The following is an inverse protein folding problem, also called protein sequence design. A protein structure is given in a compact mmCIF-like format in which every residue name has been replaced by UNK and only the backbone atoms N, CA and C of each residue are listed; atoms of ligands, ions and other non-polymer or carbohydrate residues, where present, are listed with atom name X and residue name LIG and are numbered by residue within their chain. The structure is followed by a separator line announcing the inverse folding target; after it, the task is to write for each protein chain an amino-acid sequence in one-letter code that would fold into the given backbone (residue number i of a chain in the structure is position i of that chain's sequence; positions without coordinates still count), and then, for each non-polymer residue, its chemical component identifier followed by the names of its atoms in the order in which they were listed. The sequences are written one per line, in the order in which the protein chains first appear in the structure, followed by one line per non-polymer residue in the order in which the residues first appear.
data_IF_503225234436
#
_entry.id   IF_503225234436
#
_cell.length_a   1.000
_cell.length_b   1.000
_cell.length_c   1.000
_cell.angle_alpha   90.00
_cell.angle_beta   90.00
_cell.angle_gamma   90.00
#
_symmetry.space_group_name_H-M   'P 1'
#
loop_
_entity.id
_entity.type
_entity.pdbx_description
1 polymer ?
#
# COMPACT_ATOMS: atom_id res chain seq x y z
N UNK A 1 -10.23 -27.94 19.43
CA UNK A 1 -9.48 -26.18 20.03
C UNK A 1 -8.09 -27.15 20.44
N UNK A 2 -7.76 -27.67 20.93
CA UNK A 2 -6.08 -27.88 21.52
C UNK A 2 -5.14 -28.01 20.45
N UNK A 3 -6.00 -29.18 19.55
CA UNK A 3 -5.04 -29.95 18.24
C UNK A 3 -4.79 -28.69 17.23
N UNK A 4 -6.11 -27.70 16.77
CA UNK A 4 -5.91 -26.91 16.05
C UNK A 4 -4.69 -26.15 16.70
N UNK A 5 -4.71 -25.33 17.61
CA UNK A 5 -3.61 -24.39 18.40
C UNK A 5 -2.42 -25.10 18.50
N UNK A 6 -1.81 -26.56 18.74
CA UNK A 6 -0.97 -27.60 18.75
C UNK A 6 -0.38 -27.41 16.97
N UNK A 7 -1.25 -27.20 15.97
CA UNK A 7 -0.67 -27.53 15.12
C UNK A 7 -0.63 -26.14 14.12
N UNK A 8 -1.14 -24.85 14.34
CA UNK A 8 -1.21 -23.63 14.04
C UNK A 8 0.61 -23.14 14.53
N UNK A 9 0.62 -23.83 15.94
CA UNK A 9 1.98 -23.40 16.19
C UNK A 9 2.90 -23.41 15.75
N UNK A 10 2.94 -25.52 15.50
CA UNK A 10 3.85 -25.99 14.68
C UNK A 10 4.36 -25.96 13.70
N UNK A 11 3.45 -25.31 12.91
CA UNK A 11 3.50 -24.57 11.63
C UNK A 11 4.09 -22.89 11.85
N UNK A 12 3.40 -22.52 12.34
CA UNK A 12 4.38 -20.74 13.10
C UNK A 12 5.80 -21.58 13.08
N UNK A 13 6.47 -22.42 13.92
CA UNK A 13 7.89 -22.66 14.22
C UNK A 13 8.66 -23.52 13.07
N UNK A 14 7.75 -24.00 12.21
CA UNK A 14 8.40 -24.03 11.11
C UNK A 14 8.65 -22.99 9.96
N UNK A 15 7.85 -22.15 10.10
CA UNK A 15 8.21 -20.85 8.73
C UNK A 15 9.30 -19.64 9.96
N UNK A 16 8.86 -19.64 10.97
CA UNK A 16 9.84 -19.02 11.52
C UNK A 16 11.51 -19.79 11.62
N UNK A 17 11.87 -21.06 11.47
CA UNK A 17 13.05 -21.70 11.47
C UNK A 17 13.29 -21.36 10.06
N UNK A 18 12.48 -21.55 8.71
CA UNK A 18 12.46 -21.66 7.78
C UNK A 18 13.17 -20.13 7.23
N UNK A 19 12.48 -19.17 8.02
CA UNK A 19 13.18 -17.78 7.62
C UNK A 19 14.49 -17.46 8.54
N UNK A 20 15.05 -18.31 9.68
CA UNK A 20 16.17 -18.17 10.43
C UNK A 20 17.10 -18.84 9.44
N UNK A 21 16.56 -20.30 8.82
CA UNK A 21 17.75 -20.74 7.98
C UNK A 21 18.15 -20.21 6.43
N UNK A 22 17.23 -19.70 5.99
CA UNK A 22 17.04 -18.96 5.12
C UNK A 22 17.43 -17.32 4.88
N UNK A 23 17.97 -16.80 6.40
CA UNK A 23 18.62 -15.86 6.18
C UNK A 23 17.98 -14.72 6.06
N UNK A 24 16.28 -14.73 6.44
CA UNK A 24 15.57 -13.30 6.17
C UNK A 24 15.30 -12.46 6.73
N UNK A 25 15.66 -12.43 8.35
CA UNK A 25 16.47 -11.53 8.83
C UNK A 25 17.39 -10.70 8.81
N UNK A 26 18.39 -11.28 8.39
CA UNK A 26 19.99 -10.84 8.01
C UNK A 26 19.37 -10.30 6.69
N UNK A 27 18.81 -10.31 5.28
CA UNK A 27 18.36 -10.07 4.51
C UNK A 27 17.28 -8.30 5.02
N UNK A 28 16.49 -8.43 5.84
CA UNK A 28 15.34 -7.35 6.32
C UNK A 28 16.69 -6.35 6.98
N UNK A 29 17.21 -6.83 8.03
CA UNK A 29 18.23 -6.17 8.87
C UNK A 29 19.26 -5.12 7.99
N UNK A 30 19.54 -5.61 6.84
CA UNK A 30 20.47 -5.06 6.20
C UNK A 30 20.13 -4.29 4.83
N UNK A 31 18.87 -4.55 4.67
CA UNK A 31 17.96 -3.53 3.89
C UNK A 31 17.57 -2.37 4.67
N UNK A 32 16.45 -2.50 5.50
CA UNK A 32 16.72 -1.18 6.30
C UNK A 32 17.78 -0.44 6.75
N UNK A 33 19.23 -1.13 7.25
CA UNK A 33 20.11 -0.54 7.34
C UNK A 33 20.70 0.76 6.23
N UNK A 34 20.73 -0.27 5.29
CA UNK A 34 21.41 0.30 3.86
C UNK A 34 20.12 1.55 3.67
N UNK A 35 18.58 1.65 3.30
CA UNK A 35 17.94 2.67 3.10
C UNK A 35 18.13 3.89 4.24
N UNK A 36 18.44 2.97 5.62
CA UNK A 36 18.48 3.98 6.30
C UNK A 36 19.56 4.91 6.30
N UNK A 37 20.94 4.22 5.97
CA UNK A 37 22.23 5.05 6.29
C UNK A 37 21.82 6.11 4.83
N UNK A 38 21.20 5.71 3.44
CA UNK A 38 21.45 6.13 2.46
C UNK A 38 20.57 7.33 2.50
N UNK A 39 19.37 7.30 3.02
CA UNK A 39 18.30 8.32 3.38
C UNK A 39 19.19 9.71 4.62
N UNK A 40 19.94 9.03 5.42
CA UNK A 40 20.72 9.64 6.40
C UNK A 40 21.91 10.59 5.69
N UNK A 41 22.33 10.04 4.61
CA UNK A 41 22.84 10.87 3.72
C UNK A 41 22.77 11.60 2.85
N UNK A 42 21.08 11.65 2.45
CA UNK A 42 20.58 12.72 1.49
C UNK A 42 19.88 13.34 1.71
N UNK A 43 19.19 13.27 3.19
CA UNK A 43 18.24 13.70 3.50
C UNK A 43 18.48 15.14 4.72
N UNK A 44 18.28 15.72 4.61
CA UNK A 44 18.27 17.23 5.64
C UNK A 44 18.01 17.10 7.01
N UNK A 45 16.59 16.61 7.43
CA UNK A 45 16.04 16.55 8.32
C UNK A 45 15.14 14.61 8.58
N UNK A 46 15.69 13.94 8.90
CA UNK A 46 15.65 12.40 8.75
C UNK A 46 14.22 11.90 9.59
N UNK A 47 14.08 12.92 10.42
CA UNK A 47 12.77 12.48 11.36
C UNK A 47 11.57 12.63 10.94
N UNK A 48 11.32 13.37 9.89
CA UNK A 48 9.98 13.58 9.42
C UNK A 48 10.26 12.54 7.98
N UNK A 49 11.22 11.49 8.07
CA UNK A 49 11.19 10.50 6.85
C UNK A 49 10.77 8.97 7.45
N UNK A 50 11.03 8.87 8.48
CA UNK A 50 11.01 7.98 9.10
C UNK A 50 10.01 7.06 9.01
N UNK A 51 8.77 7.39 9.15
CA UNK A 51 7.53 6.66 8.98
C UNK A 51 7.69 5.87 7.74
N UNK A 52 7.62 6.84 6.45
CA UNK A 52 8.15 6.26 5.16
C UNK A 52 9.42 5.23 5.29
N UNK A 53 10.01 5.12 5.97
CA UNK A 53 11.47 4.07 6.08
C UNK A 53 10.93 3.02 6.42
N UNK A 54 9.59 2.91 7.49
CA UNK A 54 9.30 2.14 8.01
C UNK A 54 8.47 1.15 7.72
N UNK A 55 7.45 2.41 6.99
CA UNK A 55 6.68 1.69 5.96
C UNK A 55 7.21 1.12 4.42
N UNK A 56 8.61 1.39 4.39
CA UNK A 56 9.30 1.13 2.94
C UNK A 56 9.69 -0.14 3.26
N UNK A 57 10.08 -0.19 4.60
CA UNK A 57 10.94 -2.00 4.88
C UNK A 57 10.04 -3.07 5.18
N UNK A 58 8.94 -2.59 5.84
CA UNK A 58 7.60 -3.40 5.93
C UNK A 58 7.09 -3.73 4.38
N UNK A 59 7.82 -3.26 3.58
CA UNK A 59 7.02 -3.73 2.05
C UNK A 59 7.60 -4.17 1.58
N UNK A 60 8.60 -4.64 1.86
CA UNK A 60 9.80 -5.44 1.98
C UNK A 60 9.53 -6.97 2.76
N UNK A 61 9.77 -6.39 3.94
CA UNK A 61 9.79 -7.65 5.10
C UNK A 61 7.92 -8.56 5.20
N UNK A 62 6.89 -7.71 4.88
CA UNK A 62 5.65 -8.23 5.23
C UNK A 62 4.80 -8.81 3.82
N UNK A 63 5.13 -7.58 2.40
CA UNK A 63 4.36 -7.77 1.44
C UNK A 63 5.23 -8.80 0.47
N UNK A 64 6.58 -8.64 0.01
CA UNK A 64 7.50 -9.62 -0.73
C UNK A 64 7.74 -10.66 -0.03
N UNK A 65 8.34 -10.80 1.20
CA UNK A 65 8.40 -12.08 2.07
C UNK A 65 7.47 -12.79 2.13
N UNK A 66 6.22 -12.32 1.88
CA UNK A 66 4.79 -13.04 2.28
C UNK A 66 4.83 -13.83 1.00
N UNK A 67 4.84 -12.94 -0.35
CA UNK A 67 4.58 -13.19 -1.60
C UNK A 67 5.87 -14.57 -2.19
N UNK A 68 6.93 -14.12 -1.63
CA UNK A 68 8.46 -14.98 -1.73
C UNK A 68 7.55 -16.67 -1.44
N UNK A 69 7.44 -16.36 0.25
CA UNK A 69 7.24 -17.93 1.28
C UNK A 69 6.44 -18.80 0.85
N UNK A 70 4.68 -18.37 0.34
CA UNK A 70 3.67 -18.71 -0.54
C UNK A 70 4.38 -19.63 -2.17
N UNK A 71 5.24 -18.71 -2.48
CA UNK A 71 5.44 -18.71 -3.68
C UNK A 71 6.57 -19.97 -3.85
N UNK A 72 7.64 -19.86 -3.07
CA UNK A 72 8.12 -21.15 -2.91
C UNK A 72 7.50 -22.60 -2.03
N UNK A 73 6.95 -22.29 -0.88
CA UNK A 73 6.21 -23.54 -0.34
C UNK A 73 5.03 -24.32 -1.58
N UNK A 74 4.75 -23.16 -2.68
CA UNK A 74 4.00 -23.76 -4.11
C UNK A 74 5.10 -24.84 -4.49
N UNK A 75 5.93 -24.30 -4.69
CA UNK A 75 7.36 -24.75 -5.91
C UNK A 75 7.89 -26.17 -4.86
N UNK A 76 7.79 -25.84 -3.89
CA UNK A 76 8.24 -26.97 -3.41
C UNK A 76 7.05 -28.51 -2.74
N UNK A 77 6.26 -28.20 -3.47
CA UNK A 77 4.95 -29.37 -3.64
C UNK A 77 4.38 -29.28 -2.34
N UNK A 78 4.63 -28.48 -1.12
CA UNK A 78 4.54 -28.37 -0.02
C UNK A 78 2.75 -27.53 0.28
N UNK A 79 2.54 -26.78 -0.65
CA UNK A 79 1.39 -26.52 -0.68
C UNK A 79 0.02 -27.63 -1.39
N UNK A 80 0.57 -28.77 -2.20
CA UNK A 80 0.15 -29.35 -2.75
C UNK A 80 0.02 -30.83 -1.51
N UNK A 81 1.06 -30.70 -0.79
CA UNK A 81 0.98 -32.16 0.37
C UNK A 81 -0.54 -31.82 1.43
N UNK A 82 -0.44 -30.38 1.40
CA UNK A 82 -1.59 -29.44 2.34
C UNK A 82 -2.76 -29.92 1.66
N UNK A 83 -2.93 -29.92 0.66
CA UNK A 83 -4.63 -30.84 0.31
C UNK A 83 -4.88 -31.82 0.77
N UNK A 84 -3.63 -32.76 1.09
CA UNK A 84 -4.08 -34.46 2.17
C UNK A 84 -4.02 -33.47 3.46
N UNK A 85 -3.37 -32.93 3.77
CA UNK A 85 -3.20 -32.84 5.58
C UNK A 85 -4.65 -32.38 6.47
N UNK A 86 -4.83 -32.10 7.24
CA UNK A 86 -6.08 -31.40 7.73
C UNK A 86 -5.62 -30.22 8.51
N UNK A 87 -5.03 -29.49 7.91
CA UNK A 87 -4.93 -28.11 7.75
C UNK A 87 -5.27 -26.96 7.05
N UNK A 88 -6.28 -26.42 8.31
CA UNK A 88 -7.25 -25.08 7.22
C UNK A 88 -6.44 -23.95 7.17
N UNK A 89 -7.08 -23.39 5.52
CA UNK A 89 -6.73 -22.26 5.14
C UNK A 89 -6.09 -21.06 6.25
N UNK A 90 -7.26 -21.16 6.96
CA UNK A 90 -7.28 -19.68 8.55
C UNK A 90 -6.21 -20.78 9.10
N UNK A 91 -5.89 -21.44 9.73
CA UNK A 91 -4.43 -21.60 10.22
C UNK A 91 -3.20 -21.68 9.49
N UNK A 92 -3.47 -21.85 8.18
CA UNK A 92 -1.87 -21.56 7.68
C UNK A 92 -1.81 -20.05 7.75
N UNK A 93 -2.73 -18.80 7.06
CA UNK A 93 -3.31 -17.56 7.01
C UNK A 93 -2.30 -17.41 8.36
N UNK A 94 -3.03 -17.76 9.62
CA UNK A 94 -2.52 -16.61 10.74
C UNK A 94 -0.98 -17.49 11.34
N UNK A 95 -0.40 -18.27 11.09
CA UNK A 95 0.57 -18.98 11.09
C UNK A 95 1.94 -17.65 9.97
N UNK A 96 1.30 -17.78 8.99
CA UNK A 96 2.64 -16.76 7.84
C UNK A 96 2.01 -15.25 8.63
N UNK A 97 0.87 -14.82 8.77
CA UNK A 97 1.07 -13.69 9.52
C UNK A 97 1.59 -13.26 10.83
N UNK A 98 1.57 -14.09 11.17
CA UNK A 98 2.09 -14.46 13.16
C UNK A 98 3.75 -14.52 12.44
N UNK A 99 4.16 -15.54 11.94
CA UNK A 99 5.41 -15.24 11.97
C UNK A 99 6.19 -14.21 11.09
N UNK A 100 6.25 -13.37 10.01
CA UNK A 100 6.26 -12.47 9.72
C UNK A 100 6.05 -10.77 10.46
N UNK A 101 5.22 -11.05 10.89
CA UNK A 101 4.48 -9.91 12.09
C UNK A 101 5.71 -9.86 13.10
N UNK A 102 6.08 -11.04 13.58
CA UNK A 102 6.94 -11.42 14.32
C UNK A 102 8.44 -10.80 14.08
N UNK A 103 8.48 -10.95 13.28
CA UNK A 103 10.16 -11.09 12.22
C UNK A 103 10.27 -9.39 12.08
N UNK A 104 9.26 -8.58 11.43
CA UNK A 104 8.78 -7.35 11.14
C UNK A 104 9.56 -6.56 12.59
N UNK A 105 8.24 -6.67 13.65
CA UNK A 105 8.29 -6.59 14.87
C UNK A 105 10.07 -6.73 15.66
N UNK A 106 10.85 -7.47 15.40
CA UNK A 106 12.33 -7.68 15.28
C UNK A 106 12.96 -6.89 14.45
N UNK A 107 12.71 -6.67 13.48
CA UNK A 107 13.66 -6.04 12.85
C UNK A 107 13.26 -4.42 12.73
N UNK A 108 12.20 -3.69 12.47
CA UNK A 108 11.84 -2.93 13.01
C UNK A 108 12.62 -1.71 14.63
N UNK A 109 12.13 -2.86 15.30
CA UNK A 109 12.33 -2.92 16.85
C UNK A 109 14.19 -2.10 16.57
N UNK A 110 14.76 -3.65 16.03
CA UNK A 110 16.18 -3.10 16.16
C UNK A 110 16.45 -1.88 15.33
N UNK A 111 16.06 -1.29 13.78
CA UNK A 111 16.37 -0.47 13.32
C UNK A 111 16.25 0.73 13.80
N UNK A 112 14.75 1.23 14.83
CA UNK A 112 14.45 2.61 15.58
C UNK A 112 15.56 2.54 16.81
N UNK A 113 15.84 1.54 17.41
CA UNK A 113 16.87 1.09 18.48
C UNK A 113 18.20 1.40 18.39
N UNK A 114 18.84 1.15 17.24
CA UNK A 114 20.28 1.57 16.47
C UNK A 114 20.06 2.90 15.83
N UNK A 115 18.99 3.33 15.27
CA UNK A 115 18.82 5.05 14.59
C UNK A 115 18.61 5.98 15.08
N UNK A 116 17.59 5.82 16.15
CA UNK A 116 16.62 6.69 16.98
C UNK A 116 17.13 6.60 18.27
N UNK A 117 16.90 5.41 18.86
CA UNK A 117 17.40 5.16 20.00
C UNK A 117 16.09 4.77 21.52
N UNK A 118 16.15 4.89 22.69
CA UNK A 118 14.48 4.20 23.23
C UNK A 118 13.35 5.36 23.40
N UNK A 119 13.95 6.65 22.95
CA UNK A 119 12.74 7.76 23.55
C UNK A 119 11.72 7.83 22.37
N UNK A 120 10.82 6.60 22.51
CA UNK A 120 9.54 6.40 21.55
C UNK A 120 8.24 5.94 22.48
N UNK A 121 7.07 5.73 21.93
CA UNK A 121 5.95 5.57 22.08
C UNK A 121 6.15 4.07 21.54
N UNK A 122 6.79 3.49 21.85
CA UNK A 122 6.85 1.89 21.92
C UNK A 122 5.24 1.03 20.93
N UNK A 123 4.57 1.31 22.33
CA UNK A 123 3.61 0.93 22.14
C UNK A 123 2.65 1.23 20.53
N UNK A 124 2.57 2.30 20.33
CA UNK A 124 2.42 2.56 18.84
C UNK A 124 2.75 2.52 17.87
N UNK A 125 3.92 2.38 17.96
CA UNK A 125 5.00 1.67 17.10
C UNK A 125 4.62 0.18 17.04
N UNK A 126 4.80 -0.55 17.59
CA UNK A 126 4.56 -2.13 17.81
C UNK A 126 2.88 -2.25 16.56
N UNK A 127 2.02 -1.74 17.34
CA UNK A 127 0.87 -1.59 16.68
C UNK A 127 0.73 -0.85 15.24
N UNK A 128 1.49 -0.02 15.18
CA UNK A 128 1.13 0.34 13.92
C UNK A 128 2.35 -0.95 12.87
N UNK A 129 3.26 -1.31 13.35
CA UNK A 129 3.65 -2.24 13.04
C UNK A 129 3.57 -3.72 12.56
N UNK A 130 2.34 -4.07 13.54
CA UNK A 130 1.74 -5.59 13.15
C UNK A 130 0.22 -5.15 12.52
N UNK A 131 0.09 -3.77 12.71
CA UNK A 131 -1.13 -3.60 11.44
C UNK A 131 -0.78 -3.44 10.10
N UNK A 132 0.09 -2.70 9.82
CA UNK A 132 1.21 -3.12 8.54
C UNK A 132 1.12 -4.57 7.76
N UNK A 133 2.20 -4.86 8.68
CA UNK A 133 2.57 -6.44 8.31
C UNK A 133 1.77 -6.87 8.12
N UNK A 134 0.18 -7.19 9.11
CA UNK A 134 -0.89 -7.56 8.87
C UNK A 134 -1.30 -7.44 7.50
N UNK A 135 -1.78 -6.61 7.15
CA UNK A 135 -2.40 -5.80 5.62
C UNK A 135 -1.22 -5.95 4.81
N UNK A 136 -0.10 -5.68 5.23
CA UNK A 136 0.67 -6.38 3.99
C UNK A 136 0.87 -7.90 4.12
N UNK A 137 0.92 -8.43 4.38
CA UNK A 137 0.99 -10.09 4.56
C UNK A 137 -0.25 -10.59 3.71
N UNK A 138 -1.41 -10.28 4.14
CA UNK A 138 -2.36 -10.70 3.68
C UNK A 138 -2.47 -10.18 1.80
N UNK A 139 -2.06 -8.59 1.77
CA UNK A 139 -2.23 -8.47 0.50
C UNK A 139 -1.25 -9.37 -0.59
N UNK A 140 -0.14 -9.52 0.19
CA UNK A 140 1.12 -10.42 -0.67
C UNK A 140 0.39 -11.74 -0.99
N UNK A 141 -0.20 -12.44 -0.30
CA UNK A 141 -1.26 -13.81 0.13
C UNK A 141 -2.48 -13.40 -1.43
N UNK A 142 -3.18 -12.06 -1.19
CA UNK A 142 -3.78 -12.44 -2.41
C UNK A 142 -3.33 -11.83 -3.66
N UNK A 143 -2.10 -10.97 -3.84
CA UNK A 143 -1.32 -10.63 -4.73
C UNK A 143 -0.60 -11.75 -5.62
N UNK A 144 -0.06 -12.73 -4.78
CA UNK A 144 0.20 -13.98 -5.60
C UNK A 144 -0.07 -14.99 -5.74
N UNK A 145 -1.50 -15.15 -5.08
CA UNK A 145 -2.44 -16.04 -5.64
C UNK A 145 -2.70 -16.71 -7.25
N UNK A 146 -2.52 -15.31 -7.86
CA UNK A 146 -2.42 -15.83 -9.24
C UNK A 146 -1.08 -16.35 -10.18
N UNK A 147 -0.22 -16.29 -9.85
CA UNK A 147 1.25 -16.31 -10.22
C UNK A 147 1.85 -17.80 -9.95
N UNK A 148 2.75 -18.25 -10.55
CA UNK A 148 3.58 -19.53 -10.61
C UNK A 148 5.08 -19.86 -10.42
N UNK A 149 5.73 -18.12 -10.65
CA UNK A 149 7.10 -18.18 -10.49
C UNK A 149 7.47 -16.55 -9.54
N UNK A 150 8.53 -16.82 -9.40
CA UNK A 150 9.25 -15.21 -8.50
C UNK A 150 9.37 -14.11 -9.56
N UNK A 151 10.03 -14.57 -10.81
CA UNK A 151 10.07 -13.71 -11.76
C UNK A 151 9.24 -13.54 -12.58
N UNK A 152 7.98 -13.94 -12.44
CA UNK A 152 6.69 -13.83 -12.77
C UNK A 152 5.50 -12.89 -12.06
N UNK A 153 6.07 -12.99 -11.06
CA UNK A 153 5.16 -12.07 -9.43
C UNK A 153 5.97 -10.69 -9.62
N UNK A 154 7.30 -10.73 -9.64
CA UNK A 154 8.69 -9.73 -9.02
C UNK A 154 8.45 -8.21 -10.34
N UNK A 155 7.74 -8.26 -11.90
CA UNK A 155 7.83 -7.27 -12.84
C UNK A 155 6.57 -6.33 -12.21
N UNK A 156 5.26 -7.28 -12.28
CA UNK A 156 3.54 -7.03 -11.30
C UNK A 156 3.95 -6.35 -10.20
N UNK A 157 4.39 -7.07 -9.18
CA UNK A 157 4.31 -6.39 -8.29
C UNK A 157 4.28 -4.85 -7.91
N UNK A 158 5.63 -4.16 -8.67
CA UNK A 158 5.35 -2.39 -8.68
C UNK A 158 4.28 -1.72 -9.05
N UNK A 159 3.08 -2.79 -9.38
CA UNK A 159 1.84 -2.06 -9.65
C UNK A 159 1.34 -2.26 -8.18
N UNK A 160 1.16 -3.08 -7.46
CA UNK A 160 0.78 -3.80 -6.93
C UNK A 160 1.19 -2.75 -5.41
N UNK A 161 2.44 -2.87 -5.48
CA UNK A 161 2.78 -1.57 -4.04
C UNK A 161 2.87 -0.50 -4.38
N UNK A 162 3.04 0.13 -5.73
CA UNK A 162 2.28 1.03 -5.99
C UNK A 162 0.90 1.59 -5.70
N UNK A 163 -0.29 0.74 -5.52
CA UNK A 163 -1.28 1.08 -5.12
C UNK A 163 -1.31 0.90 -3.56
N UNK A 164 -0.24 0.31 -2.81
CA UNK A 164 -0.15 0.40 -1.22
C UNK A 164 0.40 1.44 -0.96
N UNK A 165 1.54 1.97 -2.07
CA UNK A 165 1.97 3.08 -2.19
C UNK A 165 1.04 4.42 -2.07
N UNK A 166 0.00 4.55 -2.65
CA UNK A 166 -0.98 5.77 -2.06
C UNK A 166 -1.21 6.51 -1.26
N UNK A 167 -1.43 6.14 0.23
CA UNK A 167 -1.93 6.84 1.41
C UNK A 167 -0.47 7.59 1.72
N UNK A 168 1.08 6.95 1.02
CA UNK A 168 2.25 7.79 1.43
C UNK A 168 2.67 8.81 0.23
N UNK A 169 1.55 9.32 -0.60
CA UNK A 169 1.40 10.66 -1.37
C UNK A 169 1.37 11.93 0.00
N UNK A 170 0.70 12.25 0.52
CA UNK A 170 0.92 13.32 1.93
C UNK A 170 2.61 13.24 2.22
N UNK A 171 2.93 12.52 2.46
CA UNK A 171 4.51 11.93 3.39
C UNK A 171 5.21 13.08 2.00
N UNK A 172 5.42 12.99 0.79
CA UNK A 172 5.95 13.13 -0.65
C UNK A 172 5.05 14.74 -0.89
N UNK A 173 4.44 15.42 -0.11
CA UNK A 173 4.43 16.85 -0.12
C UNK A 173 2.81 16.91 -1.12
N UNK A 174 1.95 15.97 -1.76
CA UNK A 174 1.18 15.90 -1.93
C UNK A 174 -0.35 16.43 -1.16
N UNK A 175 -1.27 16.87 -1.70
CA UNK A 175 -2.82 17.35 -0.64
C UNK A 175 -3.11 16.26 -0.20
N UNK A 176 -3.38 16.34 1.39
CA UNK A 176 -3.85 14.58 2.02
C UNK A 176 -5.30 15.29 1.48
N UNK A 177 -6.55 14.22 1.71
CA UNK A 177 -7.90 14.17 1.42
C UNK A 177 -8.78 12.91 2.23
N UNK A 178 -9.77 13.15 1.82
CA UNK A 178 -11.05 12.16 2.77
C UNK A 178 -10.83 10.58 2.50
N UNK A 179 -10.62 10.65 1.10
CA UNK A 179 -9.82 9.22 0.61
C UNK A 179 -9.29 8.48 0.61
N UNK A 180 -8.39 9.22 1.32
CA UNK A 180 -7.06 8.29 2.12
C UNK A 180 -7.48 7.26 3.22
N UNK A 181 -8.52 7.78 3.65
CA UNK A 181 -9.05 7.36 5.17
C UNK A 181 -10.25 5.69 4.45
N UNK A 182 -10.60 5.86 3.12
CA UNK A 182 -10.45 4.52 1.98
C UNK A 182 -9.74 3.58 2.16
N UNK A 183 -8.18 3.76 2.33
CA UNK A 183 -7.62 2.76 2.21
C UNK A 183 -6.83 2.29 3.05
N UNK A 184 -6.70 0.93 3.34
CA UNK A 184 -6.76 -0.12 4.55
C UNK A 184 -5.31 0.41 5.16
N UNK A 185 -4.10 1.09 4.56
CA UNK A 185 -3.17 1.31 5.64
C UNK A 185 -2.84 2.77 6.06
N UNK A 186 -4.37 3.83 5.62
CA UNK A 186 -4.48 4.71 6.67
C UNK A 186 -4.20 4.43 8.14
N UNK A 187 -4.85 4.14 8.95
CA UNK A 187 -4.65 4.15 10.19
C UNK A 187 -3.87 3.68 10.53
N UNK A 188 -2.99 2.80 9.84
CA UNK A 188 -1.37 1.92 10.32
C UNK A 188 -0.46 3.13 10.29
N UNK A 189 -0.58 3.81 9.01
CA UNK A 189 0.44 5.14 9.01
C UNK A 189 0.20 5.87 10.22
N UNK A 190 -0.79 6.31 10.29
CA UNK A 190 -0.97 7.43 11.62
C UNK A 190 -0.40 7.26 12.84
N UNK A 191 -1.01 5.34 13.15
CA UNK A 191 -0.20 4.85 14.52
C UNK A 191 1.35 4.95 14.30
N UNK A 192 1.95 4.82 13.14
CA UNK A 192 3.37 5.07 13.19
C UNK A 192 4.10 6.84 13.40
N UNK A 193 2.89 7.29 12.50
CA UNK A 193 2.65 8.60 13.27
C UNK A 193 2.93 8.84 14.65
N UNK A 194 1.56 8.48 15.20
CA UNK A 194 1.73 8.80 16.82
C UNK A 194 2.84 8.17 17.18
N UNK A 195 4.17 7.01 16.90
CA UNK A 195 4.73 6.92 17.79
C UNK A 195 6.33 7.32 17.27
N UNK A 196 5.87 8.45 16.29
CA UNK A 196 7.20 9.31 16.10
C UNK A 196 6.85 10.84 16.26
N UNK A 197 5.36 10.88 17.24
CA UNK A 197 5.18 12.19 17.78
C UNK A 197 4.53 13.53 16.87
N UNK A 198 4.54 12.83 15.59
CA UNK A 198 4.21 13.56 14.46
C UNK A 198 2.52 13.74 14.77
N UNK A 199 1.44 12.79 15.39
CA UNK A 199 0.39 12.87 15.74
C UNK A 199 -0.26 12.96 17.35
N UNK A 200 -1.53 13.24 17.35
CA UNK A 200 -1.40 12.73 18.63
C UNK A 200 -1.90 11.12 19.31
N UNK A 201 -1.55 11.19 20.69
CA UNK A 201 -1.92 9.70 20.94
C UNK A 201 -3.42 9.56 21.17
N UNK A 202 -4.47 10.34 21.17
CA UNK A 202 -5.85 9.69 20.96
C UNK A 202 -6.46 9.32 19.69
N UNK A 203 -5.34 9.45 18.70
CA UNK A 203 -5.96 8.78 16.96
C UNK A 203 -5.59 7.66 17.43
N UNK A 204 -5.10 6.67 18.16
CA UNK A 204 -4.40 5.68 18.43
C UNK A 204 -5.57 4.88 18.65
N UNK A 205 -6.71 4.81 18.96
CA UNK A 205 -7.58 3.85 19.61
C UNK A 205 -8.56 3.30 18.56
N UNK A 206 -8.95 4.67 17.82
CA UNK A 206 -9.45 4.53 16.64
C UNK A 206 -8.78 4.06 15.30
N UNK A 207 -7.89 4.64 15.22
CA UNK A 207 -7.03 3.73 13.99
C UNK A 207 -6.67 2.23 14.31
N UNK A 208 -6.80 1.92 15.45
CA UNK A 208 -6.56 0.30 15.98
C UNK A 208 -7.63 -0.42 15.59
N UNK A 209 -8.90 0.17 15.93
CA UNK A 209 -10.21 -0.53 15.85
C UNK A 209 -10.62 -0.36 13.94
N UNK A 210 -10.54 0.51 13.77
CA UNK A 210 -10.69 0.96 11.90
C UNK A 210 -9.35 -0.37 11.25
N UNK A 211 -8.60 -0.01 11.55
CA UNK A 211 -7.47 -1.38 11.02
C UNK A 211 -8.10 -2.45 11.23
N UNK A 212 -8.20 -3.18 12.46
CA UNK A 212 -8.80 -4.16 12.79
C UNK A 212 -9.51 -4.78 12.02
N UNK A 213 -10.94 -3.66 11.46
CA UNK A 213 -11.62 -4.07 10.71
C UNK A 213 -11.38 -4.12 8.97
N UNK A 214 -10.06 -3.57 8.95
CA UNK A 214 -9.44 -4.03 7.58
C UNK A 214 -8.79 -5.43 7.95
N UNK A 215 -8.37 -5.87 8.45
CA UNK A 215 -7.61 -6.20 8.44
C UNK A 215 -8.53 -7.58 8.21
N UNK A 216 -9.79 -7.66 9.42
CA UNK A 216 -10.59 -8.70 9.14
C UNK A 216 -11.34 -8.98 7.88
N UNK A 217 -11.61 -7.95 6.75
CA UNK A 217 -11.99 -7.95 5.55
C UNK A 217 -10.82 -8.68 4.96
N UNK A 218 -9.29 -7.99 4.71
CA UNK A 218 -8.57 -8.61 4.11
C UNK A 218 -8.33 -10.25 4.40
N UNK A 219 -8.55 -10.65 5.97
CA UNK A 219 -8.37 -12.36 6.00
C UNK A 219 -9.79 -12.78 5.33
N UNK A 220 -10.59 -12.71 5.28
CA UNK A 220 -11.67 -12.77 4.71
C UNK A 220 -11.91 -13.21 3.21
N UNK A 221 -10.81 -11.98 2.40
CA UNK A 221 -10.57 -11.94 1.12
C UNK A 221 -9.29 -13.13 0.62
N UNK A 222 -8.59 -13.38 1.55
CA UNK A 222 -6.96 -14.06 1.88
C UNK A 222 -7.58 -15.18 1.71
N UNK A 223 -8.69 -15.38 2.78
CA UNK A 223 -9.14 -17.26 2.71
C UNK A 223 -9.70 -17.81 1.47
N UNK A 224 -10.91 -16.73 1.00
CA UNK A 224 -11.65 -16.88 0.03
C UNK A 224 -10.52 -17.27 -1.48
N UNK A 225 -9.21 -16.63 -1.74
CA UNK A 225 -9.06 -16.68 -2.52
C UNK A 225 -8.02 -17.97 -2.54
N UNK A 226 -7.07 -18.02 -1.87
CA UNK A 226 -6.34 -19.63 -1.11
C UNK A 226 -7.43 -20.37 -1.36
N UNK A 227 -8.72 -21.24 -1.02
CA UNK A 227 -9.64 -21.61 -1.28
C UNK A 227 -9.79 -22.06 -2.64
N UNK A 228 -10.01 -20.54 -3.01
CA UNK A 228 -10.17 -21.32 -4.99
C UNK A 228 -8.67 -21.81 -5.80
N UNK A 229 -7.98 -21.37 -5.17
CA UNK A 229 -6.53 -21.88 -6.12
C UNK A 229 -6.41 -23.09 -5.56
N UNK A 230 -6.48 -23.65 -4.47
CA UNK A 230 -6.54 -25.17 -4.11
C UNK A 230 -7.70 -26.13 -5.27
N UNK A 231 -8.70 -25.26 -4.68
CA UNK A 231 -9.91 -26.25 -5.69
C UNK A 231 -9.83 -26.50 -7.13
N UNK A 232 -8.97 -25.53 -7.85
CA UNK A 232 -8.42 -25.60 -9.35
C UNK A 232 -6.98 -26.33 -9.49
N UNK A 233 -6.58 -26.78 -9.01
CA UNK A 233 -5.08 -27.50 -8.76
C UNK A 233 -5.55 -29.23 -8.69
N UNK A 234 -7.30 -29.17 -8.19
CA UNK A 234 -7.68 -30.54 -8.31
C UNK A 234 -8.22 -31.19 -9.62
N UNK A 235 -8.47 -29.68 -10.37
CA UNK A 235 -9.43 -30.14 -11.69
C UNK A 235 -8.84 -28.85 -12.51
N UNK A 236 -8.26 -29.23 -13.27
CA UNK A 236 -7.75 -28.58 -14.66
C UNK A 236 -7.07 -27.14 -14.99
N UNK A 237 -5.86 -26.97 -15.27
CA UNK A 237 -4.99 -26.14 -14.98
C UNK A 237 -5.66 -25.00 -15.83
N UNK A 238 -5.74 -23.64 -15.64
CA UNK A 238 -6.18 -22.94 -16.18
C UNK A 238 -5.01 -21.76 -16.73
N UNK A 239 -5.24 -20.76 -17.81
CA UNK A 239 -4.01 -20.04 -18.07
C UNK A 239 -4.26 -18.57 -17.32
N UNK A 240 -3.20 -18.00 -17.56
CA UNK A 240 -2.29 -17.00 -16.06
C UNK A 240 -3.47 -15.63 -16.35
N UNK A 241 -3.98 -15.93 -17.60
CA UNK A 241 -4.54 -14.30 -18.14
C UNK A 241 -5.86 -14.07 -17.59
N UNK A 242 -6.67 -14.92 -17.31
CA UNK A 242 -8.31 -14.85 -17.02
C UNK A 242 -8.24 -14.55 -15.31
N UNK A 243 -7.25 -14.63 -14.58
CA UNK A 243 -7.09 -14.31 -13.04
C UNK A 243 -6.76 -12.32 -13.04
N UNK A 244 -6.48 -11.70 -13.93
CA UNK A 244 -5.65 -10.25 -14.14
C UNK A 244 -7.75 -9.60 -14.37
N UNK A 245 -7.95 -10.54 -15.45
CA UNK A 245 -9.38 -9.87 -15.59
C UNK A 245 -10.32 -9.74 -14.57
N UNK A 246 -10.31 -10.44 -13.92
CA UNK A 246 -11.29 -10.58 -12.46
C UNK A 246 -10.74 -9.63 -11.09
N UNK A 247 -9.38 -9.47 -11.58
CA UNK A 247 -9.19 -8.25 -10.40
C UNK A 247 -10.16 -7.05 -10.28
N UNK A 248 -10.14 -6.21 -11.60
CA UNK A 248 -11.54 -5.06 -11.29
C UNK A 248 -12.47 -5.43 -11.11
N UNK A 249 -13.47 -6.88 -11.65
CA UNK A 249 -14.53 -7.41 -11.10
C UNK A 249 -14.86 -7.59 -9.82
N UNK A 250 -14.02 -8.32 -9.21
CA UNK A 250 -14.21 -8.81 -7.66
C UNK A 250 -14.35 -7.24 -7.13
N UNK A 251 -12.84 -6.64 -6.94
CA UNK A 251 -13.30 -5.40 -6.25
C UNK A 251 -14.04 -4.49 -6.54
N UNK A 252 -14.96 -4.39 -7.75
CA UNK A 252 -16.65 -3.63 -8.08
C UNK A 252 -17.78 -4.18 -7.80
N UNK A 253 -17.34 -5.45 -7.14
CA UNK A 253 -18.48 -6.44 -6.43
C UNK A 253 -17.98 -6.77 -4.57
N UNK A 254 -17.03 -6.10 -4.62
CA UNK A 254 -16.32 -5.99 -2.64
C UNK A 254 -16.76 -4.77 -2.56
N UNK A 255 -16.77 -3.41 -3.41
CA UNK A 255 -16.93 -1.94 -3.60
C UNK A 255 -18.84 -2.00 -3.52
N UNK A 256 -19.68 -3.03 -3.89
CA UNK A 256 -21.17 -3.06 -3.88
C UNK A 256 -21.81 -4.02 -2.94
N UNK A 257 -21.17 -4.75 -2.61
CA UNK A 257 -21.77 -5.77 -1.82
C UNK A 257 -21.18 -5.63 -0.35
N UNK A 258 -20.31 -5.14 -0.20
CA UNK A 258 -19.90 -5.60 1.52
C UNK A 258 -19.55 -3.87 1.93
N UNK A 259 -18.43 -3.11 1.10
CA UNK A 259 -18.55 -1.66 1.71
C UNK A 259 -19.48 -0.29 2.06
N UNK A 260 -20.80 -0.65 1.48
CA UNK A 260 -22.00 -0.43 2.51
C UNK A 260 -22.46 -0.04 3.47
N UNK A 261 -22.01 -1.85 3.88
CA UNK A 261 -22.30 -2.15 4.98
C UNK A 261 -21.40 -1.75 6.23
N UNK A 262 -20.36 -1.77 5.78
CA UNK A 262 -19.42 -1.81 7.21
C UNK A 262 -18.95 -0.35 6.87
N UNK A 263 -19.25 0.78 6.21
CA UNK A 263 -18.81 2.54 6.48
C UNK A 263 -19.29 3.19 7.88
N UNK A 264 -18.70 3.41 8.59
CA UNK A 264 -19.26 3.81 9.90
C UNK A 264 -19.70 5.33 9.61
N UNK A 265 -21.03 5.43 9.88
CA UNK A 265 -21.14 6.58 9.85
C UNK A 265 -20.04 7.29 10.54
N UNK A 266 -20.09 8.56 10.01
CA UNK A 266 -18.96 9.42 9.71
C UNK A 266 -19.01 10.38 11.04
N UNK A 267 -17.91 9.88 12.12
CA UNK A 267 -18.37 10.45 13.58
C UNK A 267 -18.17 11.88 12.72
N UNK A 268 -19.26 12.80 13.34
CA UNK A 268 -19.18 14.45 13.03
C UNK A 268 -18.11 14.93 13.93
N UNK A 269 -17.91 14.39 15.33
CA UNK A 269 -17.10 15.17 15.82
C UNK A 269 -15.32 15.39 16.42
N UNK A 270 -14.74 14.71 15.37
CA UNK A 270 -13.22 14.64 14.56
C UNK A 270 -12.94 15.89 14.55
N UNK A 271 -12.14 16.27 15.41
CA UNK A 271 -11.07 17.59 15.61
C UNK A 271 -10.80 18.06 14.07
N UNK A 272 -11.65 18.58 13.23
CA UNK A 272 -10.52 19.70 11.85
C UNK A 272 -10.17 20.33 12.24
N UNK A 273 -8.40 20.00 12.55
CA UNK A 273 -7.73 21.57 11.78
C UNK A 273 -7.65 21.62 10.83
N UNK A 274 -8.15 22.56 10.65
CA UNK A 274 -7.70 23.64 9.37
C UNK A 274 -6.61 24.06 9.55
N UNK A 275 -5.94 23.61 8.45
CA UNK A 275 -4.48 24.54 8.64
C UNK A 275 -5.16 25.71 8.39
N UNK A 276 -4.26 26.29 9.15
CA UNK A 276 -4.57 27.94 9.17
C UNK A 276 -4.07 28.73 8.42
N UNK A 277 -4.71 29.00 7.13
CA UNK A 277 -4.12 29.90 6.21
C UNK A 277 -3.95 31.17 7.06
N UNK A 278 -2.89 31.28 7.11
CA UNK A 278 -2.15 32.61 7.57
C UNK A 278 -2.79 33.51 6.51
N UNK A 279 -3.84 34.16 6.34
CA UNK A 279 -3.51 35.65 5.73
C UNK A 279 -2.37 36.23 5.76
N UNK A 280 -1.63 36.32 5.23
CA UNK A 280 -0.10 37.57 4.99
C UNK A 280 -0.87 38.45 4.47
N UNK A 281 -1.59 39.40 5.05
CA UNK A 281 -2.00 40.37 5.07
C UNK A 281 -0.75 41.51 5.48
N UNK A 282 -0.45 41.56 3.68
CA UNK A 282 0.72 42.49 3.02
C UNK A 282 0.28 43.60 3.92
N UNK A 283 0.65 44.43 5.27
CA UNK A 283 0.31 45.65 5.55
C UNK A 283 1.33 46.86 4.59
N UNK A 284 1.53 47.45 3.75
CA UNK A 284 1.97 48.71 3.36
C UNK A 284 1.94 49.58 4.49
N UNK A 285 3.27 49.40 4.85
CA UNK A 285 3.52 50.64 5.89
C UNK A 285 3.03 51.95 5.24
N UNK A 286 2.51 52.93 6.07
CA UNK A 286 1.89 54.25 5.77
C UNK A 286 3.18 54.80 5.40
N UNK A 287 3.38 55.85 3.94
CA UNK A 287 4.54 56.56 3.64
C UNK A 287 3.94 58.46 3.96
N UNK A 288 3.63 58.67 4.61
CA UNK A 288 3.07 60.67 4.68
C UNK A 288 3.03 61.05 3.60
N UNK A 289 2.08 61.63 3.18
CA UNK A 289 0.94 62.35 2.52
C UNK A 289 2.13 64.10 2.88
N UNK A 290 2.70 64.51 2.10
CA UNK A 290 3.19 66.17 2.23
C UNK A 290 2.74 66.50 0.71
N UNK A 291 1.99 67.63 1.28
CA UNK A 291 1.21 68.45 0.21
C UNK A 291 2.12 69.30 -0.91
N UNK A 292 2.54 69.20 -1.99
CA UNK A 292 2.69 70.34 -2.65
C UNK A 292 2.94 70.66 -4.64
N UNK A 293 2.31 71.29 -5.11
CA UNK A 293 2.63 72.25 -6.43
C UNK A 293 2.38 71.37 -7.38
N UNK A 294 1.37 72.24 -8.58
CA UNK A 294 1.44 72.95 -9.41
C UNK A 294 1.83 72.13 -10.76
N UNK A 295 1.11 72.32 -11.83
CA UNK A 295 1.63 72.21 -13.19
C UNK A 295 0.79 71.77 -13.92
N UNK A 296 0.63 71.32 -15.75
CA UNK A 296 -0.82 71.02 -15.67
C UNK A 296 -0.44 70.10 -17.40
N UNK A 297 -1.45 69.82 -17.95
CA UNK A 297 -1.72 68.38 -18.60
C UNK A 297 -1.69 68.43 -20.35
N UNK A 298 -1.60 67.34 -20.63
CA UNK A 298 -0.99 66.87 -22.01
C UNK A 298 -1.49 65.46 -22.56
N UNK A 299 -2.59 64.86 -22.75
CA UNK A 299 -3.26 64.59 -23.90
C UNK A 299 -2.78 63.00 -24.32
N UNK A 300 -3.76 62.19 -24.77
CA UNK A 300 -4.33 61.40 -25.53
C UNK A 300 -2.97 60.29 -26.70
N UNK A 301 -3.73 59.50 -26.56
CA UNK A 301 -4.37 58.36 -27.90
C UNK A 301 -4.61 57.21 -27.68
N UNK A 302 -5.59 57.11 -28.58
CA UNK A 302 -6.58 55.51 -28.41
C UNK A 302 -6.68 55.50 -30.03
N UNK A 303 -7.60 54.48 -30.61
CA UNK A 303 -6.53 54.07 -30.73
C UNK A 303 -7.47 53.06 -32.35
N UNK A 304 -6.48 52.01 -32.96
CA UNK A 304 -6.83 51.08 -34.22
C UNK A 304 -6.22 49.94 -34.44
N UNK A 305 -6.18 48.93 -34.40
CA UNK A 305 -7.79 48.35 -35.14
C UNK A 305 -7.30 47.08 -36.41
N UNK A 306 -8.12 45.87 -36.33
CA UNK A 306 -8.21 45.33 -36.65
C UNK A 306 -7.10 44.37 -37.98
N UNK A 307 -7.42 43.38 -38.43
CA UNK A 307 -8.83 42.35 -38.71
C UNK A 307 -7.77 41.26 -39.80
N UNK A 308 -8.35 39.96 -39.63
CA UNK A 308 -8.16 38.78 -40.53
C UNK A 308 -8.31 37.80 -39.97
N UNK A 309 -9.29 36.50 -40.23
CA UNK A 309 -9.93 35.90 -40.54
C UNK A 309 -9.31 34.55 -41.20
N UNK A 310 -9.34 33.25 -41.00
CA UNK A 310 -10.47 32.35 -41.58
C UNK A 310 -9.77 31.51 -42.50
N UNK A 311 -10.35 30.48 -43.37
CA UNK A 311 -10.79 29.04 -43.16
C UNK A 311 -10.13 28.30 -43.98
N UNK A 312 -11.07 27.16 -43.28
CA UNK A 312 -11.22 25.54 -44.76
C UNK A 312 -9.94 24.73 -44.25
N UNK A 313 -9.93 23.38 -44.57
CA UNK A 313 -11.22 23.02 -45.46
C UNK A 313 -11.43 20.93 -45.32
N UNK A 314 -12.31 20.30 -45.24
CA UNK A 314 -12.82 19.18 -45.08
C UNK A 314 -11.42 18.13 -45.49
N UNK A 315 -11.85 16.49 -45.35
CA UNK A 315 -12.37 16.17 -45.94
C UNK A 315 -11.50 14.30 -45.96
N UNK A 316 -11.98 13.05 -45.63
CA UNK A 316 -12.17 12.13 -45.85
C UNK A 316 -10.72 11.14 -46.20
N UNK A 317 -10.77 9.93 -45.84
CA UNK A 317 -10.47 8.33 -46.28
C UNK A 317 -10.43 7.16 -44.83
N UNK A 318 -11.62 6.49 -45.61
CA UNK A 318 -11.57 5.00 -44.48
C UNK A 318 -11.05 3.80 -45.37
N UNK A 319 -10.78 3.21 -44.29
CA UNK A 319 -10.53 1.50 -44.93
C UNK A 319 -10.20 0.42 -43.37
N UNK A 320 -11.20 0.16 -42.74
CA UNK A 320 -11.46 -1.53 -43.16
C UNK A 320 -10.92 -2.39 -43.69
N UNK A 321 -10.54 -3.34 -42.70
CA UNK A 321 -10.47 -4.76 -42.57
C UNK A 321 -10.48 -5.66 -41.81
N UNK A 322 -11.48 -6.16 -42.38
CA UNK A 322 -12.17 -7.15 -41.07
C UNK A 322 -11.77 -8.95 -41.91
N UNK A 323 -11.06 -9.65 -40.73
CA UNK A 323 -11.38 -11.12 -40.07
C UNK A 323 -11.44 -12.70 -41.54
N UNK A 324 -10.83 -13.59 -40.97
CA UNK A 324 -10.72 -14.66 -41.03
C UNK A 324 -9.90 -15.42 -40.01
N UNK A 325 -10.75 -16.28 -39.42
CA UNK A 325 -10.28 -17.60 -39.23
C UNK A 325 -10.26 -18.51 -40.01
N UNK A 326 -9.12 -19.64 -39.77
CA UNK A 326 -9.25 -21.32 -39.67
C UNK A 326 -7.46 -21.91 -39.65
N UNK A 327 -7.70 -22.63 -39.29
CA UNK A 327 -8.44 -24.02 -38.60
C UNK A 327 -7.19 -25.13 -38.96
N UNK A 328 -6.88 -26.07 -38.17
CA UNK A 328 -6.24 -27.39 -38.29
C UNK A 328 -4.49 -27.65 -38.01
N UNK A 329 -4.24 -28.24 -37.65
CA UNK A 329 -2.48 -29.17 -37.43
C UNK A 329 -1.49 -29.67 -36.78
N UNK A 330 -1.58 -30.59 -35.53
CA UNK A 330 -0.28 -30.93 -35.37
C UNK A 330 0.79 -30.83 -36.07
N UNK A 331 2.10 -32.15 -35.23
CA UNK A 331 2.97 -31.50 -34.53
C UNK A 331 4.59 -31.91 -35.03
N UNK A 332 5.56 -30.84 -34.07
CA UNK A 332 6.74 -30.84 -34.80
C UNK A 332 7.41 -31.43 -33.38
N UNK A 333 8.35 -32.73 -33.64
CA UNK A 333 9.12 -34.02 -32.90
C UNK A 333 9.98 -32.95 -32.08
#
# INVERSE_FOLDING_TARGET
MRAAMRRGAATLLLDLRRQAQEGFWLVALLAGLIVAALLGALATDLHRWWPMIVLGELTITSFYFAAVQVLRERNEGTLCARAVSPLGAGEYLAALVASLTLLALAEVGVLVLVVHGPALAWAALAAGVVLVSCIYVLYGVVAVAGYESIGAFLLPSGVWTLVLGLPLLPLLGAPGGWWLWLHPLQPAIVLIQVAFGAEPPSASVPCVALGAAWCAGLVALARRRLRRAVVLVGGERMRPRTVLALLPADLARLARDELLVWLPPCPSSWPWRHGSARHLSFRPSAFARSSHGSGPPVSTWRPSGSSSRCSSGRSSASCCWARRRTGCGMPWR
#
